data_IF_941679188768
#
_entry.id   IF_941679188768
#
_cell.length_a   1.000
_cell.length_b   1.000
_cell.length_c   1.000
_cell.angle_alpha   90.00
_cell.angle_beta   90.00
_cell.angle_gamma   90.00
#
_symmetry.space_group_name_H-M   'P 1'
#
loop_
_entity.id
_entity.type
_entity.pdbx_description
1 polymer ?
#
# COMPACT_ATOMS: atom_id res chain seq x y z
N UNK A 1 7.06 -3.19 11.38
CA UNK A 1 6.46 -2.42 12.44
C UNK A 1 6.23 -1.20 11.93
N UNK A 2 4.51 -1.04 11.67
CA UNK A 2 4.20 -0.02 11.26
C UNK A 2 3.08 0.31 12.66
N UNK A 3 3.03 1.98 12.79
CA UNK A 3 2.06 2.45 14.11
C UNK A 3 1.01 2.71 12.66
N UNK A 4 -0.50 3.10 13.95
CA UNK A 4 -1.27 4.12 13.56
C UNK A 4 -1.67 5.21 13.92
N UNK A 5 -1.76 6.48 13.60
CA UNK A 5 -2.07 7.28 14.33
C UNK A 5 -3.19 7.25 15.73
N UNK A 6 -3.11 7.72 16.67
CA UNK A 6 -4.23 7.60 18.14
C UNK A 6 -5.67 7.87 17.40
N UNK A 7 -6.10 8.68 16.93
CA UNK A 7 -7.33 9.07 16.33
C UNK A 7 -7.68 8.18 14.78
N UNK A 8 -6.92 7.25 14.54
CA UNK A 8 -6.91 6.01 13.32
C UNK A 8 -8.68 6.12 12.75
N UNK A 9 -9.50 5.71 13.66
CA UNK A 9 -10.55 5.29 13.63
C UNK A 9 -11.64 6.52 13.25
N UNK A 10 -11.32 7.78 13.64
CA UNK A 10 -12.82 8.52 13.71
C UNK A 10 -12.08 9.16 12.13
N UNK A 11 -10.51 9.14 11.90
CA UNK A 11 -9.86 9.18 10.18
C UNK A 11 -11.41 8.57 9.56
N UNK A 12 -10.65 6.97 9.78
CA UNK A 12 -11.76 6.26 8.68
C UNK A 12 -13.38 6.67 8.67
N UNK A 13 -13.68 6.89 10.21
CA UNK A 13 -15.26 7.32 9.91
C UNK A 13 -15.87 8.23 9.32
N UNK A 14 -14.93 8.96 9.38
CA UNK A 14 -14.76 10.26 8.52
C UNK A 14 -14.85 10.27 7.04
N UNK A 15 -13.96 9.34 6.86
CA UNK A 15 -14.11 8.82 5.09
C UNK A 15 -14.71 8.33 4.95
N UNK A 16 -15.23 7.28 5.55
CA UNK A 16 -16.44 6.29 4.72
C UNK A 16 -17.68 7.01 5.04
N UNK A 17 -18.17 8.64 5.54
CA UNK A 17 -18.95 9.33 5.50
C UNK A 17 -19.83 8.99 4.37
N UNK A 18 -19.27 9.38 3.26
CA UNK A 18 -19.07 9.36 1.58
C UNK A 18 -19.59 7.76 1.58
N UNK A 19 -21.05 7.80 0.82
CA UNK A 19 -21.35 6.94 -0.08
C UNK A 19 -20.60 5.99 -0.97
N UNK A 20 -20.05 6.71 -1.60
CA UNK A 20 -19.14 6.50 -2.51
C UNK A 20 -17.49 5.58 -2.46
N UNK A 21 -17.41 5.79 -1.16
CA UNK A 21 -16.33 5.26 -0.76
C UNK A 21 -16.09 3.85 0.00
N UNK A 22 -15.49 3.36 -0.59
CA UNK A 22 -15.79 1.59 -0.66
C UNK A 22 -14.44 0.98 0.37
N UNK A 23 -13.43 2.30 0.66
CA UNK A 23 -12.28 1.65 1.43
C UNK A 23 -11.44 2.57 0.93
N UNK A 24 -10.05 3.02 1.70
CA UNK A 24 -9.11 3.90 1.61
C UNK A 24 -7.28 3.47 2.24
N UNK A 25 -6.78 4.47 2.26
CA UNK A 25 -5.72 4.17 2.79
C UNK A 25 -5.48 5.73 3.36
N UNK A 26 -3.71 5.58 4.45
CA UNK A 26 -3.53 6.48 5.25
C UNK A 26 -1.98 7.35 4.01
N UNK A 27 -1.53 8.29 4.27
CA UNK A 27 -0.45 8.58 4.14
C UNK A 27 0.79 7.64 4.90
N UNK A 28 2.05 7.59 4.19
CA UNK A 28 2.94 7.03 4.64
C UNK A 28 4.13 8.10 5.27
N UNK A 29 4.84 7.56 6.03
CA UNK A 29 6.16 8.29 7.35
C UNK A 29 7.21 7.36 7.53
N UNK A 30 8.18 7.12 7.07
CA UNK A 30 9.06 6.04 7.57
C UNK A 30 9.78 7.00 8.00
N UNK A 31 10.77 6.16 9.42
CA UNK A 31 11.22 6.46 10.68
C UNK A 31 12.22 5.40 10.89
N UNK A 32 13.67 5.62 11.02
CA UNK A 32 14.37 7.46 11.07
C UNK A 32 14.30 7.45 9.78
N UNK A 33 14.20 9.32 8.37
CA UNK A 33 13.66 8.94 7.87
C UNK A 33 15.41 9.66 7.21
N UNK A 34 15.69 9.34 5.86
CA UNK A 34 16.55 9.76 4.98
C UNK A 34 16.13 10.52 3.32
N UNK A 35 17.18 11.24 2.74
CA UNK A 35 16.37 12.19 2.04
C UNK A 35 15.52 11.03 1.09
N UNK A 36 16.26 10.06 0.68
CA UNK A 36 15.37 9.09 -0.68
C UNK A 36 13.93 8.36 0.45
N UNK A 37 14.17 8.05 1.43
CA UNK A 37 12.86 7.37 2.21
C UNK A 37 11.50 8.45 1.96
N UNK A 38 12.34 10.01 2.70
CA UNK A 38 11.65 11.09 2.10
C UNK A 38 10.63 10.85 0.27
N UNK A 39 11.55 11.02 -0.10
CA UNK A 39 11.38 10.38 -1.92
C UNK A 39 10.23 9.49 -1.90
N UNK A 40 10.08 8.41 -1.19
CA UNK A 40 9.60 7.37 -1.23
C UNK A 40 7.94 7.69 -1.02
N UNK A 41 8.20 8.28 0.19
CA UNK A 41 6.66 8.61 0.78
C UNK A 41 5.96 9.30 0.27
N UNK A 42 7.00 10.72 -0.35
CA UNK A 42 5.83 11.67 -1.28
C UNK A 42 5.59 11.04 -2.78
N UNK A 43 6.61 10.31 -3.02
CA UNK A 43 5.61 9.53 -4.45
C UNK A 43 4.80 8.24 -4.65
N UNK A 44 4.93 8.12 -3.06
CA UNK A 44 3.65 6.47 -2.88
C UNK A 44 2.58 8.09 -2.50
N UNK A 45 2.70 8.83 -2.27
CA UNK A 45 1.54 9.76 -1.54
C UNK A 45 0.42 10.45 -2.80
N UNK A 46 1.85 10.80 -4.36
CA UNK A 46 1.43 11.29 -5.40
C UNK A 46 0.76 10.25 -5.91
N UNK A 47 1.27 9.03 -5.88
CA UNK A 47 0.30 8.16 -6.68
C UNK A 47 -0.20 8.01 -6.47
N UNK A 48 -1.01 7.92 -4.92
CA UNK A 48 -2.13 7.52 -4.59
C UNK A 48 -3.08 8.51 -4.50
N UNK A 49 -2.66 9.21 -4.63
CA UNK A 49 -3.96 10.31 -5.23
C UNK A 49 -4.12 10.51 -6.28
N UNK A 50 -3.08 10.44 -7.16
CA UNK A 50 -3.23 10.31 -9.00
C UNK A 50 -4.66 9.60 -9.46
N UNK A 51 -3.66 8.16 -8.73
CA UNK A 51 -4.17 6.74 -9.51
C UNK A 51 -5.13 6.11 -8.79
N UNK A 52 -5.67 6.42 -7.10
CA UNK A 52 -6.25 5.48 -6.23
C UNK A 52 -5.41 4.25 -6.30
N UNK A 53 -4.52 3.79 -5.95
CA UNK A 53 -3.52 2.75 -5.32
C UNK A 53 -2.61 3.05 -4.62
N UNK A 54 -3.40 2.58 -3.19
CA UNK A 54 -2.03 2.81 -2.12
C UNK A 54 -1.67 1.44 -1.92
N UNK A 55 -0.69 1.43 -1.76
CA UNK A 55 0.24 0.20 -0.97
C UNK A 55 0.16 -0.51 0.18
N UNK A 56 0.21 -1.70 0.78
CA UNK A 56 -0.14 -2.42 1.50
C UNK A 56 0.56 -1.29 3.24
N UNK A 57 1.47 -0.88 2.35
CA UNK A 57 2.23 0.28 3.95
C UNK A 57 1.81 1.25 4.33
N UNK A 58 0.62 1.48 3.18
CA UNK A 58 0.04 2.80 3.62
C UNK A 58 -1.54 2.56 4.81
N UNK A 59 -1.45 1.40 5.39
CA UNK A 59 -2.59 1.25 6.16
C UNK A 59 -4.06 0.59 5.89
N UNK A 60 -3.98 0.37 4.67
CA UNK A 60 -5.38 -0.33 3.74
C UNK A 60 -6.24 -0.13 4.81
N UNK A 61 -7.44 0.56 4.68
CA UNK A 61 -8.64 0.02 5.35
C UNK A 61 -10.00 -0.23 4.58
N UNK A 62 -10.86 -1.14 4.86
CA UNK A 62 -12.12 -1.47 4.00
C UNK A 62 -12.79 -1.86 4.72
N UNK A 63 -14.52 -1.03 4.28
CA UNK A 63 -15.60 -1.76 4.78
C UNK A 63 -15.70 -3.79 5.39
N UNK A 64 -15.48 -4.20 6.42
CA UNK A 64 -15.62 -5.64 6.46
C UNK A 64 -16.69 -6.34 5.81
N UNK A 65 -17.76 -6.40 5.53
CA UNK A 65 -18.38 -6.74 4.77
C UNK A 65 -18.56 -7.02 3.65
N UNK A 66 -17.92 -5.49 2.58
CA UNK A 66 -17.32 -5.81 1.44
C UNK A 66 -15.96 -6.64 1.31
N UNK A 67 -15.18 -6.88 2.37
CA UNK A 67 -14.17 -7.70 1.80
C UNK A 67 -14.21 -9.27 2.00
N UNK A 68 -15.28 -9.39 2.73
CA UNK A 68 -15.56 -10.95 2.47
C UNK A 68 -16.28 -10.91 1.16
N UNK A 69 -17.73 -10.35 0.84
CA UNK A 69 -18.01 -10.27 -0.31
C UNK A 69 -17.50 -10.44 -1.47
N UNK A 70 -15.68 -9.46 -1.26
CA UNK A 70 -14.60 -9.69 -2.67
C UNK A 70 -13.82 -11.36 -2.22
N UNK A 71 -13.99 -12.08 -1.37
CA UNK A 71 -13.07 -13.19 -1.02
C UNK A 71 -11.60 -12.64 -0.44
N UNK A 72 -11.79 -11.40 0.16
CA UNK A 72 -10.26 -11.18 0.77
C UNK A 72 -9.15 -10.60 -0.51
N UNK A 73 -8.03 -11.30 0.10
CA UNK A 73 -6.78 -10.75 -0.54
C UNK A 73 -6.95 -12.38 -1.39
N UNK A 74 -6.80 -12.18 -2.73
CA UNK A 74 -5.74 -13.11 -3.62
C UNK A 74 -4.73 -14.42 -2.92
N UNK A 75 -5.28 -15.31 -3.12
CA UNK A 75 -4.32 -16.32 -2.87
C UNK A 75 -2.69 -15.79 -3.99
N UNK A 76 -1.90 -15.15 -4.09
CA UNK A 76 -0.97 -14.44 -4.67
C UNK A 76 0.24 -14.52 -3.83
N UNK A 77 1.66 -15.12 -4.02
CA UNK A 77 2.77 -15.42 -3.61
C UNK A 77 3.24 -13.29 -3.63
N UNK A 78 2.66 -12.83 -4.09
CA UNK A 78 3.52 -11.15 -3.72
C UNK A 78 2.14 -10.28 -4.93
N UNK A 79 1.84 -9.27 -4.22
CA UNK A 79 1.51 -8.08 -5.16
C UNK A 79 -0.14 -8.26 -4.57
N UNK A 80 -0.48 -9.26 -3.33
CA UNK A 80 -2.32 -9.63 -2.77
C UNK A 80 -2.45 -8.35 -2.85
N UNK A 81 -1.67 -7.21 -1.89
CA UNK A 81 -2.44 -5.88 -2.02
C UNK A 81 -2.88 -5.08 -3.09
N UNK A 82 -1.89 -4.77 -3.97
CA UNK A 82 -1.97 -4.06 -5.24
C UNK A 82 -3.35 -4.85 -5.89
N UNK A 83 -3.57 -6.06 -5.99
CA UNK A 83 -4.34 -6.85 -6.54
C UNK A 83 -5.91 -6.61 -6.37
N UNK A 84 -5.70 -6.47 -4.53
CA UNK A 84 -6.93 -6.07 -3.91
C UNK A 84 -7.28 -4.63 -4.22
N UNK A 85 -6.59 -3.79 -4.23
CA UNK A 85 -6.57 -2.59 -4.26
C UNK A 85 -7.40 -2.24 -5.89
N UNK A 86 -7.32 -3.12 -6.78
CA UNK A 86 -7.04 -3.10 -7.82
C UNK A 86 -8.81 -3.44 -8.24
N UNK A 87 -9.06 -4.61 -7.60
CA UNK A 87 -10.45 -5.17 -7.31
C UNK A 87 -11.80 -3.75 -6.60
N UNK A 88 -10.71 -3.19 -5.62
CA UNK A 88 -11.67 -2.33 -4.68
C UNK A 88 -11.76 -1.06 -5.68
N UNK A 89 -11.17 -0.37 -6.60
CA UNK A 89 -11.31 0.74 -7.19
C UNK A 89 -12.19 0.61 -8.10
N UNK A 90 -12.74 -0.80 -8.58
CA UNK A 90 -13.69 -0.96 -9.56
C UNK A 90 -15.01 -1.22 -8.95
N UNK A 91 -15.04 -0.93 -7.59
CA UNK A 91 -16.22 -1.31 -6.71
C UNK A 91 -16.67 0.56 -6.63
N UNK A 92 -15.89 1.24 -6.28
CA UNK A 92 -16.22 2.51 -5.73
C UNK A 92 -14.82 3.37 -5.34
N UNK A 93 -15.04 4.61 -4.95
CA UNK A 93 -14.04 5.70 -4.85
C UNK A 93 -12.91 4.96 -3.25
N UNK A 94 -11.78 5.20 -3.43
CA UNK A 94 -10.31 5.21 -2.40
C UNK A 94 -10.46 6.05 -1.84
N UNK A 95 -10.63 6.43 -0.66
CA UNK A 95 -10.23 7.24 0.31
C UNK A 95 -8.84 7.60 0.43
N UNK A 96 -8.21 8.58 0.46
CA UNK A 96 -6.37 9.16 0.94
C UNK A 96 -7.23 10.22 2.40
N UNK A 97 -6.34 9.16 3.02
CA UNK A 97 -6.93 10.38 4.60
C UNK A 97 -4.97 10.54 4.73
N UNK A 98 -4.94 12.18 4.38
CA UNK A 98 -3.24 12.66 4.73
C UNK A 98 -2.86 12.77 5.75
N UNK A 99 -3.29 11.88 6.98
CA UNK A 99 -2.56 11.36 8.19
C UNK A 99 -1.38 9.87 8.10
N UNK A 100 -0.29 10.44 8.27
CA UNK A 100 0.98 9.85 8.27
C UNK A 100 0.45 8.31 9.24
N UNK A 101 0.95 6.84 8.74
CA UNK A 101 1.01 5.77 9.37
C UNK A 101 2.89 6.00 9.50
N UNK A 102 3.15 5.84 10.56
CA UNK A 102 4.69 5.16 10.87
C UNK A 102 5.25 4.26 10.90
N UNK A 103 5.85 3.51 9.61
CA UNK A 103 6.95 2.84 9.42
C UNK A 103 8.43 2.75 10.06
N UNK A 104 8.82 1.60 10.50
CA UNK A 104 10.36 1.10 10.89
C UNK A 104 10.86 1.05 9.58
N UNK A 105 11.81 2.07 9.31
CA UNK A 105 13.22 2.38 8.25
C UNK A 105 14.23 0.66 8.36
N UNK A 106 13.30 -0.37 9.21
CA UNK A 106 14.88 -1.14 9.15
C UNK A 106 14.72 -2.24 8.53
N UNK A 107 13.84 -2.21 7.26
CA UNK A 107 14.03 -3.02 5.94
C UNK A 107 15.02 -2.41 4.89
N UNK A 108 15.00 -1.33 5.01
CA UNK A 108 15.61 -0.43 3.90
C UNK A 108 16.73 -0.13 4.72
N UNK A 109 17.53 -0.07 5.88
CA UNK A 109 18.81 -0.13 6.37
C UNK A 109 19.24 -1.78 6.19
N UNK A 110 18.77 -2.19 6.61
CA UNK A 110 19.20 -3.75 6.00
C UNK A 110 19.50 -4.23 4.74
N UNK A 111 19.06 -3.59 3.74
CA UNK A 111 18.95 -4.14 1.96
C UNK A 111 19.36 -3.02 1.65
N UNK A 112 19.78 -1.98 1.99
CA UNK A 112 19.85 -0.78 0.99
C UNK A 112 18.97 -0.13 0.74
N UNK A 113 18.36 1.40 0.97
CA UNK A 113 17.23 2.03 0.68
C UNK A 113 17.05 2.20 -0.75
N UNK A 114 18.52 2.33 -1.91
CA UNK A 114 18.16 2.18 -3.08
C UNK A 114 17.53 0.79 -3.61
N UNK A 115 18.41 -0.51 -3.37
CA UNK A 115 18.16 -1.19 -3.78
C UNK A 115 16.93 -2.11 -3.68
N UNK A 116 16.22 -1.70 -1.82
CA UNK A 116 14.98 -1.76 -2.00
C UNK A 116 13.92 -1.55 -3.11
N UNK A 117 14.15 -0.36 -3.02
CA UNK A 117 13.19 0.74 -4.03
C UNK A 117 13.32 0.01 -5.71
N UNK A 118 14.57 0.12 -6.12
CA UNK A 118 14.74 -0.75 -7.59
C UNK A 118 13.93 -1.79 -7.57
N UNK A 119 14.00 -3.23 -6.94
CA UNK A 119 13.40 -4.25 -6.33
C UNK A 119 11.78 -3.75 -6.34
N UNK A 120 11.14 -3.26 -5.45
CA UNK A 120 10.10 -3.21 -4.97
C UNK A 120 9.34 -2.55 -6.68
N UNK A 121 10.26 -1.29 -7.22
CA UNK A 121 10.07 -1.18 -8.96
C UNK A 121 9.66 -1.98 -9.60
N UNK A 122 10.83 -3.15 -10.25
CA UNK A 122 10.93 -3.81 -10.50
C UNK A 122 9.99 -4.80 -10.46
N UNK A 123 9.68 -5.47 -9.80
CA UNK A 123 8.26 -6.14 -9.18
C UNK A 123 7.03 -5.54 -9.55
N UNK A 124 6.54 -4.75 -9.28
CA UNK A 124 5.50 -3.72 -9.73
C UNK A 124 5.84 -3.43 -11.59
N UNK A 125 6.91 -3.29 -12.08
CA UNK A 125 6.50 -3.30 -13.39
C UNK A 125 6.35 -4.69 -13.93
N UNK A 126 7.03 -5.87 -13.33
CA UNK A 126 6.64 -6.95 -13.74
C UNK A 126 5.06 -7.29 -13.88
N UNK A 127 4.70 -7.34 -12.79
CA UNK A 127 3.46 -7.67 -12.55
C UNK A 127 2.49 -6.51 -13.31
N UNK A 128 2.80 -5.81 -13.21
CA UNK A 128 1.89 -4.77 -14.48
C UNK A 128 2.16 -5.38 -16.00
N UNK A 129 3.13 -6.16 -16.31
CA UNK A 129 3.71 -7.26 -17.44
C UNK A 129 2.75 -8.27 -17.58
N UNK A 130 1.74 -8.95 -16.52
CA UNK A 130 1.10 -10.01 -16.00
C UNK A 130 2.67 -11.35 -16.13
N UNK A 131 3.63 -10.88 -15.45
CA UNK A 131 4.61 -12.40 -15.08
C UNK A 131 4.16 -12.84 -14.02
N UNK A 132 4.16 -14.19 -13.98
CA UNK A 132 3.50 -14.74 -12.88
C UNK A 132 3.90 -14.43 -11.28
N UNK A 133 2.96 -13.85 -10.84
CA UNK A 133 3.55 -13.20 -9.26
C UNK A 133 4.23 -14.64 -8.40
N UNK A 134 4.08 -15.54 -8.58
CA UNK A 134 5.16 -16.70 -8.06
C UNK A 134 6.70 -16.49 -8.38
N UNK A 135 7.00 -16.61 -9.80
CA UNK A 135 8.43 -15.62 -10.59
C UNK A 135 8.58 -14.35 -9.77
N UNK A 136 7.78 -13.41 -9.58
CA UNK A 136 8.26 -12.37 -8.78
C UNK A 136 8.48 -12.45 -7.58
N UNK A 137 7.80 -13.43 -6.62
CA UNK A 137 8.36 -13.75 -5.17
C UNK A 137 9.38 -14.45 -5.36
N UNK A 138 9.76 -15.12 -6.37
CA UNK A 138 11.43 -16.20 -6.23
C UNK A 138 11.89 -15.09 -6.51
N UNK A 139 11.78 -13.79 -7.20
CA UNK A 139 12.65 -12.59 -7.60
C UNK A 139 13.04 -11.65 -6.28
N UNK A 140 12.16 -11.54 -5.85
CA UNK A 140 12.33 -10.99 -4.61
C UNK A 140 12.44 -11.56 -2.75
N UNK A 141 12.26 -12.71 -3.16
CA UNK A 141 12.61 -13.33 -1.86
C UNK A 141 14.26 -13.80 -1.68
N UNK A 142 14.84 -14.28 -3.09
CA UNK A 142 16.22 -14.45 -3.08
C UNK A 142 17.06 -13.69 -2.30
N UNK A 143 17.67 -14.47 -1.68
CA UNK A 143 18.75 -13.56 -0.91
C UNK A 143 19.83 -13.64 -1.36
#
# INVERSE_FOLDING_TARGET
DTALPDNFLSFIRQAMTDPEVVGGSFALKIQPSTPLLRYIERNGTWRTKLFRLPYGDQAIFVKASLFRLMGGYADIALMEDVEFVRRLRKIGKIAFIPVPVITSSRRYSKTGALRAILKNKLILFGYNLKVPPSRLAQFYYKK
#
